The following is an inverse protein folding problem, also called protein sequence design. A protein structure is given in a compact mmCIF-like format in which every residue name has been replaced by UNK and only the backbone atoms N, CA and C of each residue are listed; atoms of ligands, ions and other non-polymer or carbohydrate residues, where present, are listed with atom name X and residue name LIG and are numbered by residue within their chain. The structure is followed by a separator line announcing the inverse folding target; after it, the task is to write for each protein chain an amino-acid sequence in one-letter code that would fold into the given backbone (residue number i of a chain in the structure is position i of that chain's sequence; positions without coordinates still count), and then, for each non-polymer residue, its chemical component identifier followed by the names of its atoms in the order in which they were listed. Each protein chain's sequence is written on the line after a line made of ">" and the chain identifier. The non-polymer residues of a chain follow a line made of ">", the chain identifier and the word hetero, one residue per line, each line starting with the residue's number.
data_IF_793710095579
#
_entry.id   IF_793710095579
#
_cell.length_a   1.000
_cell.length_b   1.000
_cell.length_c   1.000
_cell.angle_alpha   90.00
_cell.angle_beta   90.00
_cell.angle_gamma   90.00
#
_symmetry.space_group_name_H-M   'P 1'
#
loop_
_entity.id
_entity.type
_entity.pdbx_description
1 polymer ?
#
# COMPACT_ATOMS: atom_id res chain seq x y z
N UNK A 1 2.23 8.58 14.80
CA UNK A 1 2.24 7.91 16.15
C UNK A 1 1.02 6.68 16.26
N UNK A 2 1.11 5.99 16.90
CA UNK A 2 0.42 4.91 17.33
C UNK A 2 -0.57 5.40 18.60
N UNK A 3 -1.97 5.82 18.14
CA UNK A 3 -3.30 6.21 19.04
C UNK A 3 -3.09 5.54 20.39
N UNK A 4 -3.01 6.48 21.59
CA UNK A 4 -2.75 6.18 22.84
C UNK A 4 -1.06 5.47 23.14
N UNK A 5 -0.41 5.95 22.50
CA UNK A 5 1.04 5.35 22.69
C UNK A 5 1.80 6.18 21.72
N UNK A 6 1.78 7.20 22.02
CA UNK A 6 3.13 8.59 21.04
C UNK A 6 4.47 7.85 20.87
N UNK A 7 4.67 7.05 21.75
CA UNK A 7 6.81 6.40 21.61
C UNK A 7 6.86 5.75 20.63
N UNK A 8 5.66 5.17 19.92
CA UNK A 8 6.01 4.00 18.54
C UNK A 8 5.04 4.82 17.29
N UNK A 9 6.43 4.64 16.33
CA UNK A 9 5.90 5.51 15.02
C UNK A 9 5.75 4.73 14.18
N UNK A 10 4.56 4.42 13.22
CA UNK A 10 5.20 4.13 11.60
C UNK A 10 5.87 5.01 10.92
N UNK A 11 6.37 4.73 10.27
CA UNK A 11 7.52 5.64 9.27
C UNK A 11 7.28 4.49 8.26
N UNK A 12 8.00 5.05 7.00
CA UNK A 12 8.08 4.05 5.25
C UNK A 12 8.85 5.16 4.31
N UNK A 13 9.96 4.04 4.15
CA UNK A 13 11.03 4.13 3.16
C UNK A 13 10.30 4.11 1.86
N UNK A 14 10.63 4.79 0.86
CA UNK A 14 10.26 4.61 -0.50
C UNK A 14 9.92 2.86 -1.36
N UNK A 15 9.00 2.46 -1.60
CA UNK A 15 8.87 1.32 -2.35
C UNK A 15 8.30 0.52 -1.34
N UNK A 16 7.56 1.16 -0.19
CA UNK A 16 6.74 0.09 0.94
C UNK A 16 7.56 -0.43 1.69
N UNK A 17 8.83 0.00 2.62
CA UNK A 17 9.58 -0.55 3.05
C UNK A 17 8.80 0.17 4.60
N UNK A 18 8.05 -0.61 4.96
CA UNK A 18 7.37 0.19 6.74
C UNK A 18 8.39 0.04 7.96
N UNK A 19 8.49 0.21 8.89
CA UNK A 19 8.83 0.65 10.08
C UNK A 19 8.41 1.06 10.86
N UNK A 20 8.56 0.34 12.65
CA UNK A 20 8.08 0.89 13.69
C UNK A 20 9.18 1.23 14.53
N UNK A 21 9.00 2.88 14.92
CA UNK A 21 10.02 3.23 15.21
C UNK A 21 9.75 3.25 16.86
N UNK A 22 10.25 2.99 18.25
CA UNK A 22 10.32 3.05 19.70
C UNK A 22 11.13 4.33 19.79
N UNK A 23 10.25 6.09 19.62
CA UNK A 23 10.99 7.09 19.85
C UNK A 23 11.89 7.21 21.46
N UNK A 24 11.64 6.68 22.32
CA UNK A 24 12.40 6.77 23.61
C UNK A 24 13.68 5.89 23.61
N UNK A 25 13.72 4.99 22.81
CA UNK A 25 15.44 4.40 22.74
C UNK A 25 16.39 4.25 20.92
N UNK A 26 15.04 5.04 20.38
CA UNK A 26 15.81 4.76 18.80
C UNK A 26 15.23 3.33 18.08
N UNK A 27 15.09 3.06 18.63
CA UNK A 27 14.97 1.54 18.07
C UNK A 27 13.86 1.21 16.93
N UNK A 28 14.23 0.51 15.84
CA UNK A 28 13.97 0.43 14.53
C UNK A 28 13.53 -0.64 14.18
N UNK A 29 12.22 -1.34 14.40
CA UNK A 29 12.04 -2.96 13.34
C UNK A 29 11.37 -2.41 12.11
N UNK A 30 12.25 -3.39 11.42
CA UNK A 30 11.39 -3.37 9.81
C UNK A 30 10.15 -4.63 10.21
N UNK A 31 8.96 -3.68 9.53
CA UNK A 31 7.48 -4.35 9.48
C UNK A 31 7.23 -4.86 8.15
N UNK A 32 8.51 -5.11 7.05
CA UNK A 32 8.02 -4.95 5.96
C UNK A 32 7.14 -6.47 5.51
N UNK A 33 5.53 -6.31 4.94
CA UNK A 33 4.86 -7.47 4.89
C UNK A 33 5.41 -8.88 3.35
N UNK A 34 6.03 -8.13 2.53
CA UNK A 34 6.71 -8.86 1.78
C UNK A 34 8.07 -8.16 1.60
N UNK A 35 9.07 -8.63 2.41
CA UNK A 35 10.73 -8.36 2.11
C UNK A 35 11.14 -8.97 0.59
N UNK A 36 11.28 -7.88 0.01
CA UNK A 36 11.96 -7.54 -1.13
C UNK A 36 13.23 -6.63 -1.31
N UNK A 37 14.43 -7.22 -2.10
CA UNK A 37 15.04 -6.10 -2.03
C UNK A 37 14.79 -5.51 -2.99
N UNK A 38 14.60 -3.94 -2.48
CA UNK A 38 14.25 -2.56 -3.37
C UNK A 38 15.36 -2.07 -4.33
N UNK A 39 15.01 -2.09 -5.13
CA UNK A 39 16.01 -1.17 -6.07
C UNK A 39 17.71 -2.13 -6.81
N UNK A 40 17.12 -3.65 -6.90
CA UNK A 40 18.02 -4.46 -7.25
C UNK A 40 17.75 -3.76 -8.79
N UNK A 41 18.61 -3.79 -9.75
CA UNK A 41 19.11 -3.29 -11.70
C UNK A 41 18.74 -4.83 -11.57
N UNK A 42 17.63 -4.67 -12.76
CA UNK A 42 17.29 -6.07 -13.43
C UNK A 42 16.07 -6.57 -13.30
N UNK A 43 15.54 -6.63 -12.02
CA UNK A 43 14.32 -6.88 -11.92
C UNK A 43 13.06 -6.16 -12.65
N UNK A 44 12.77 -7.04 -13.51
CA UNK A 44 11.92 -6.25 -14.18
C UNK A 44 10.19 -6.20 -13.55
N UNK A 45 9.69 -4.85 -12.94
CA UNK A 45 8.55 -4.62 -12.29
C UNK A 45 7.20 -5.88 -12.47
N UNK A 46 7.10 -6.04 -14.16
CA UNK A 46 6.12 -7.16 -14.01
C UNK A 46 6.60 -8.70 -13.61
N UNK A 47 7.35 -8.87 -13.36
CA UNK A 47 8.23 -10.09 -13.11
C UNK A 47 7.21 -9.69 -10.70
N UNK A 48 7.15 -8.62 -10.38
CA UNK A 48 6.72 -8.77 -8.60
C UNK A 48 6.09 -9.25 -8.36
N UNK A 49 5.58 -10.47 -7.43
CA UNK A 49 4.45 -10.08 -7.09
C UNK A 49 3.76 -9.48 -6.71
N UNK A 50 4.27 -8.44 -6.21
CA UNK A 50 3.48 -7.34 -5.19
C UNK A 50 4.52 -6.12 -5.82
N UNK A 51 3.62 -5.10 -6.04
CA UNK A 51 4.47 -3.96 -6.25
C UNK A 51 3.77 -2.92 -5.12
N UNK A 52 4.82 -1.88 -4.66
CA UNK A 52 4.59 -1.17 -3.80
C UNK A 52 5.41 0.32 -4.56
N UNK A 53 4.38 1.83 -4.30
CA UNK A 53 4.49 3.10 -5.09
C UNK A 53 5.59 3.60 -4.24
N UNK A 54 6.30 4.65 -4.30
CA UNK A 54 7.13 5.85 -3.54
C UNK A 54 6.54 5.76 -2.39
N UNK A 55 5.48 6.55 -2.18
CA UNK A 55 4.06 6.12 -1.45
C UNK A 55 3.08 5.79 -1.04
N UNK A 56 4.22 4.37 -1.01
CA UNK A 56 2.71 3.26 -0.25
C UNK A 56 2.48 3.43 1.17
N UNK A 57 0.79 3.70 1.28
CA UNK A 57 0.49 3.64 2.42
C UNK A 57 0.30 2.84 3.14
N UNK A 58 0.66 3.53 4.79
CA UNK A 58 0.24 2.92 6.08
C UNK A 58 -1.18 3.81 6.95
N UNK A 59 -1.55 2.42 7.23
CA UNK A 59 -2.87 2.92 7.48
C UNK A 59 -3.31 2.38 9.04
N UNK A 60 -3.42 2.88 10.27
CA UNK A 60 -3.88 2.40 11.85
C UNK A 60 -5.05 2.38 11.56
N UNK A 61 -5.39 1.02 11.95
CA UNK A 61 -6.94 1.27 12.37
C UNK A 61 -7.45 2.24 13.40
N UNK A 62 -8.72 3.06 13.38
CA UNK A 62 -9.24 3.74 14.42
C UNK A 62 -9.85 2.89 15.30
N UNK A 63 -10.15 1.63 15.20
CA UNK A 63 -10.75 0.67 16.05
C UNK A 63 -9.53 -0.14 16.86
N UNK A 64 -8.25 0.05 16.45
CA UNK A 64 -7.74 -0.80 16.79
C UNK A 64 -6.18 -0.25 17.14
N UNK A 65 -5.78 -0.18 17.40
CA UNK A 65 -4.17 0.36 17.29
C UNK A 65 -2.88 -0.29 17.12
N UNK A 66 -3.47 -1.76 17.39
CA UNK A 66 -2.16 -2.98 17.19
C UNK A 66 -2.45 -3.06 15.61
N UNK A 67 -3.97 -2.69 15.28
CA UNK A 67 -4.30 -3.11 13.26
C UNK A 67 -3.70 -1.80 12.50
N UNK A 68 -2.84 -2.60 11.77
CA UNK A 68 -2.32 -1.34 10.70
C UNK A 68 -2.51 -2.39 9.47
N UNK A 69 -2.28 -1.46 8.27
CA UNK A 69 -2.82 -1.53 6.94
C UNK A 69 -1.53 -0.63 6.02
N UNK A 70 -0.88 -1.96 5.50
CA UNK A 70 0.03 -1.30 4.18
C UNK A 70 -0.30 -1.60 2.79
N UNK A 71 -0.57 -0.67 2.00
CA UNK A 71 -0.92 -0.85 0.72
C UNK A 71 0.14 -1.12 -0.07
N UNK A 72 0.14 -2.23 -1.34
CA UNK A 72 0.62 -2.80 -2.43
C UNK A 72 -0.07 -2.31 -3.47
N UNK A 73 -0.33 -3.30 -4.60
CA UNK A 73 -1.47 -3.49 -5.57
C UNK A 73 -2.16 -4.34 -5.08
N UNK A 74 -2.25 -4.81 -3.43
CA UNK A 74 -3.12 -5.30 -2.55
C UNK A 74 -2.76 -4.76 -1.31
N UNK A 75 -3.73 -5.00 -0.65
CA UNK A 75 -3.94 -4.82 0.84
C UNK A 75 -3.42 -5.72 1.69
N UNK A 76 -2.64 -5.39 2.47
CA UNK A 76 -1.92 -6.28 3.92
C UNK A 76 -2.38 -5.74 5.26
N UNK A 77 -2.81 -6.35 5.81
CA UNK A 77 -3.70 -6.02 7.08
C UNK A 77 -2.47 -6.52 8.27
N UNK A 78 -2.22 -6.19 9.36
CA UNK A 78 -1.33 -7.21 10.47
C UNK A 78 -1.94 -6.69 11.61
N UNK A 79 -2.29 -7.35 12.60
CA UNK A 79 -3.30 -7.27 13.43
C UNK A 79 -2.25 -6.98 15.34
N UNK A 80 -0.82 -7.16 14.98
CA UNK A 80 0.48 -7.36 15.64
C UNK A 80 1.29 -6.34 15.72
N UNK A 81 0.99 -5.32 15.31
CA UNK A 81 1.89 -4.03 14.83
C UNK A 81 2.71 -4.46 14.06
N UNK A 82 2.04 -5.29 12.50
CA UNK A 82 3.47 -5.53 11.70
C UNK A 82 4.04 -6.72 11.71
N UNK A 83 4.24 -7.59 12.81
CA UNK A 83 4.82 -8.61 13.44
C UNK A 83 4.53 -9.92 12.51
N UNK A 84 2.82 -9.91 11.80
CA UNK A 84 2.67 -10.66 11.21
C UNK A 84 1.62 -10.12 10.16
N UNK A 85 2.01 -10.28 8.89
CA UNK A 85 0.60 -9.99 7.59
C UNK A 85 -0.01 -10.99 7.11
N UNK A 86 -1.42 -10.99 6.81
CA UNK A 86 -2.09 -11.12 5.91
C UNK A 86 -2.55 -10.37 5.00
N UNK A 87 -2.46 -10.84 3.36
CA UNK A 87 -3.53 -9.94 1.92
C UNK A 87 -5.09 -10.17 2.04
N UNK A 88 -5.87 -9.23 2.29
CA UNK A 88 -6.94 -8.53 2.54
C UNK A 88 -7.90 -8.67 0.88
N UNK A 89 -7.19 -8.25 0.21
CA UNK A 89 -8.05 -7.80 -1.17
C UNK A 89 -7.38 -8.71 -2.18
N UNK A 90 -8.08 -9.04 -3.49
CA UNK A 90 -7.25 -9.15 -4.93
C UNK A 90 -5.88 -7.76 -5.29
N UNK A 91 -5.54 -7.84 -6.47
CA UNK A 91 -5.21 -7.06 -6.72
C UNK A 91 -6.19 -5.85 -7.29
N UNK A 92 -6.30 -4.43 -6.57
CA UNK A 92 -7.01 -3.61 -6.21
C UNK A 92 -6.96 -2.59 -7.66
N UNK A 93 -5.85 -2.88 -8.80
CA UNK A 93 -5.42 -1.63 -9.43
C UNK A 93 -5.92 -1.99 -11.12
N UNK A 94 -5.71 -1.68 -12.01
CA UNK A 94 -6.17 -2.21 -13.13
C UNK A 94 -5.14 -3.30 -13.53
N UNK A 95 -3.74 -2.93 -12.93
CA UNK A 95 -2.62 -4.48 -13.36
C UNK A 95 -2.41 -4.38 -14.55
N UNK A 96 -2.69 -2.75 -15.40
CA UNK A 96 -2.26 -2.64 -17.09
C UNK A 96 -0.82 -2.98 -17.28
N UNK A 97 -0.34 -4.23 -17.95
CA UNK A 97 1.14 -4.15 -17.99
C UNK A 97 1.39 -3.39 -19.17
N UNK A 98 1.22 -2.75 -19.80
CA UNK A 98 2.06 -1.82 -20.73
C UNK A 98 2.91 -0.74 -19.74
N UNK A 99 1.84 -0.51 -18.44
CA UNK A 99 2.52 0.87 -17.66
C UNK A 99 3.56 -0.19 -16.55
N UNK A 100 3.69 -1.38 -17.02
CA UNK A 100 4.46 -2.18 -15.64
C UNK A 100 5.42 -2.04 -16.59
N UNK A 101 6.29 -1.28 -17.14
CA UNK A 101 7.69 -2.44 -17.88
C UNK A 101 8.58 -0.99 -17.13
N UNK A 102 9.53 -1.68 -17.31
CA UNK A 102 11.08 -0.90 -16.93
C UNK A 102 11.17 0.25 -17.43
N UNK A 103 11.77 1.36 -17.10
CA UNK A 103 12.07 2.91 -17.01
C UNK A 103 13.22 2.51 -17.55
N UNK A 104 13.93 3.66 -17.52
CA UNK A 104 15.53 4.06 -17.87
C UNK A 104 16.29 3.74 -18.93
N UNK A 105 15.31 3.08 -20.60
CA UNK A 105 16.02 2.85 -21.39
C UNK A 105 16.74 1.67 -21.54
N UNK A 106 17.54 1.51 -22.55
CA UNK A 106 18.31 0.43 -23.26
C UNK A 106 19.95 0.11 -22.35
N UNK A 107 20.26 1.47 -22.22
CA UNK A 107 21.67 1.42 -21.65
C UNK A 107 21.56 0.75 -19.83
N UNK A 108 20.46 1.41 -18.95
CA UNK A 108 20.44 1.48 -17.71
C UNK A 108 19.24 1.32 -17.40
N UNK A 109 18.65 0.19 -16.98
CA UNK A 109 17.32 0.26 -16.56
C UNK A 109 16.54 0.16 -14.78
N UNK A 110 15.55 1.24 -15.32
CA UNK A 110 15.60 1.85 -13.76
C UNK A 110 14.27 0.88 -13.27
N UNK A 111 14.42 0.23 -12.14
CA UNK A 111 14.07 -0.52 -11.33
C UNK A 111 14.09 -0.50 -9.71
N UNK A 112 14.39 0.71 -9.58
CA UNK A 112 14.25 1.61 -7.86
C UNK A 112 12.80 1.12 -7.10
N UNK A 113 12.17 0.44 -7.93
CA UNK A 113 10.73 0.51 -7.09
C UNK A 113 10.00 1.56 -6.68
N UNK A 114 10.22 3.01 -7.04
CA UNK A 114 10.07 4.11 -6.83
C UNK A 114 9.16 4.10 -8.08
N UNK A 115 9.14 4.34 -9.22
CA UNK A 115 8.46 4.32 -10.02
C UNK A 115 7.58 3.71 -10.22
N UNK A 116 7.20 2.18 -9.64
CA UNK A 116 6.29 1.10 -10.18
C UNK A 116 4.58 1.87 -9.97
N UNK A 117 3.93 1.63 -11.11
CA UNK A 117 2.53 1.82 -11.44
C UNK A 117 1.53 0.97 -10.87
N UNK A 118 0.27 1.06 -11.09
CA UNK A 118 -0.58 0.22 -10.47
C UNK A 118 -0.36 -0.40 -9.12
N UNK A 119 -0.53 0.37 -8.10
CA UNK A 119 -0.53 0.41 -6.34
C UNK A 119 -1.60 1.23 -5.71
N UNK A 120 -1.67 0.66 -4.63
CA UNK A 120 -2.98 1.90 -3.66
C UNK A 120 -1.76 2.83 -3.51
N UNK A 121 -2.36 3.97 -3.76
CA UNK A 121 -2.14 5.31 -2.90
C UNK A 121 -2.44 5.41 -1.12
N UNK A 122 -3.80 4.99 -1.11
CA UNK A 122 -4.62 5.67 -0.50
C UNK A 122 -5.41 4.70 0.66
N UNK A 123 -5.22 4.31 1.60
CA UNK A 123 -6.47 3.25 2.51
C UNK A 123 -7.02 4.20 3.52
N UNK A 124 -8.29 4.23 3.42
CA UNK A 124 -8.71 4.46 4.51
C UNK A 124 -10.04 3.85 5.19
N UNK A 125 -10.00 3.20 6.37
CA UNK A 125 -10.91 2.66 7.33
C UNK A 125 -12.20 3.94 7.86
N UNK A 126 -13.35 3.23 7.63
CA UNK A 126 -14.54 3.93 8.50
C UNK A 126 -13.70 4.07 10.00
N UNK A 127 -14.09 5.07 10.46
CA UNK A 127 -13.89 5.78 12.17
C UNK A 127 -14.96 5.03 12.76
N UNK A 128 -16.62 4.88 12.28
CA UNK A 128 -17.55 4.56 12.35
C UNK A 128 -17.70 3.21 12.77
N UNK A 129 -17.31 2.40 11.24
CA UNK A 129 -17.63 0.97 11.46
C UNK A 129 -16.83 0.21 10.62
N UNK A 130 -16.46 -0.40 12.05
CA UNK A 130 -14.90 -1.55 11.74
C UNK A 130 -14.86 -2.19 10.47
N UNK A 131 -13.97 -2.41 9.39
CA UNK A 131 -14.22 -3.08 8.03
C UNK A 131 -14.53 -2.84 7.14
N UNK A 132 -15.13 -1.60 7.16
CA UNK A 132 -15.76 -1.10 6.07
C UNK A 132 -14.19 -0.03 5.83
N UNK A 133 -13.68 -0.57 4.71
CA UNK A 133 -12.32 0.10 3.96
C UNK A 133 -12.38 0.48 2.30
N UNK A 134 -12.00 1.42 2.42
CA UNK A 134 -11.41 2.49 0.94
C UNK A 134 -10.49 2.20 0.66
N UNK A 135 -9.89 1.97 -0.65
CA UNK A 135 -8.69 1.98 -1.22
C UNK A 135 -8.88 3.26 -2.82
N UNK A 136 -7.72 3.58 -2.80
CA UNK A 136 -7.45 4.70 -3.99
C UNK A 136 -6.21 3.69 -4.60
N UNK A 137 -6.13 4.01 -6.26
CA UNK A 137 -5.13 3.90 -6.77
C UNK A 137 -4.08 4.97 -7.51
N UNK A 138 -2.83 4.51 -8.04
CA UNK A 138 -2.56 5.40 -8.95
C UNK A 138 -2.92 5.47 -10.36
N UNK A 139 -3.54 4.28 -10.73
CA UNK A 139 -4.05 4.35 -11.71
C UNK A 139 -5.69 4.72 -11.97
N UNK A 140 -6.22 5.24 -10.63
CA UNK A 140 -7.38 5.49 -11.03
C UNK A 140 -8.34 4.80 -10.20
N UNK A 141 -8.64 3.27 -9.55
CA UNK A 141 -9.32 2.87 -9.46
C UNK A 141 -9.87 2.97 -7.75
N UNK A 142 -11.14 3.13 -7.42
CA UNK A 142 -11.31 3.71 -5.84
C UNK A 142 -12.62 2.01 -5.67
N UNK A 143 -11.84 1.86 -4.70
CA UNK A 143 -12.45 0.58 -4.26
C UNK A 143 -13.09 0.14 -3.25
N UNK A 144 -13.93 -0.36 -2.68
CA UNK A 144 -14.79 -0.10 -1.53
C UNK A 144 -14.69 -1.76 -0.72
N UNK A 145 -14.17 -1.99 0.60
CA UNK A 145 -14.50 -3.47 1.33
C UNK A 145 -15.57 -2.70 2.18
N UNK A 146 -16.65 -3.92 2.55
CA UNK A 146 -17.77 -3.77 3.89
C UNK A 146 -17.70 -4.45 4.95
N UNK A 147 -16.87 -5.50 4.54
CA UNK A 147 -16.69 -7.39 5.32
C UNK A 147 -15.24 -7.42 5.76
N UNK A 148 -14.26 -6.14 5.62
CA UNK A 148 -13.12 -6.26 6.41
C UNK A 148 -11.75 -7.36 5.10
N UNK A 149 -12.31 -6.77 4.29
CA UNK A 149 -11.60 -7.47 3.40
C UNK A 149 -11.69 -8.77 2.17
N UNK A 150 -13.00 -9.21 2.62
CA UNK A 150 -13.64 -10.42 2.22
C UNK A 150 -14.08 -10.28 0.66
N UNK A 151 -14.71 -9.05 0.48
CA UNK A 151 -15.52 -8.76 -0.51
C UNK A 151 -15.23 -7.51 -1.20
N UNK A 152 -14.32 -7.19 -2.40
CA UNK A 152 -14.52 -5.75 -2.80
C UNK A 152 -14.95 -5.44 -3.84
N UNK A 153 -15.13 -3.92 -4.30
CA UNK A 153 -16.09 -3.44 -5.11
C UNK A 153 -15.39 -2.05 -5.74
N UNK A 154 -15.38 -2.08 -7.52
CA UNK A 154 -14.83 -0.73 -7.90
C UNK A 154 -16.31 0.06 -7.87
N UNK A 155 -16.14 1.01 -7.61
CA UNK A 155 -17.31 2.47 -7.25
C UNK A 155 -16.87 3.39 -8.65
N UNK A 156 -15.36 3.06 -9.29
CA UNK A 156 -15.73 4.51 -10.49
C UNK A 156 -16.63 4.79 -11.52
N UNK A 157 -16.83 3.64 -12.04
CA UNK A 157 -18.34 3.78 -12.52
C UNK A 157 -19.88 4.70 -11.74
N UNK A 158 -19.69 5.04 -10.48
CA UNK A 158 -20.61 5.75 -9.58
C UNK A 158 -19.83 7.24 -9.38
N UNK A 159 -18.72 7.62 -10.22
CA UNK A 159 -18.11 9.18 -9.91
C UNK A 159 -18.09 9.44 -11.36
N UNK A 160 -19.07 10.41 -11.53
CA UNK A 160 -19.27 10.67 -12.79
C UNK A 160 -17.71 11.75 -12.60
N UNK A 161 -17.52 11.95 -13.92
CA UNK A 161 -16.23 12.98 -14.57
C UNK A 161 -14.79 12.33 -14.17
N UNK A 162 -14.29 11.08 -13.19
CA UNK A 162 -13.28 10.59 -12.90
C UNK A 162 -12.65 10.38 -14.05
N UNK A 163 -11.01 11.14 -13.99
CA UNK A 163 -10.81 10.61 -15.23
C UNK A 163 -9.93 9.01 -15.56
N UNK A 164 -9.73 8.40 -16.45
CA UNK A 164 -8.85 7.60 -16.00
C UNK A 164 -7.13 7.68 -15.82
N UNK A 165 -6.63 6.78 -15.04
CA UNK A 165 -5.47 6.62 -14.65
C UNK A 165 -5.54 8.19 -14.03
N UNK A 166 -6.26 9.12 -13.16
CA UNK A 166 -6.36 9.61 -12.50
C UNK A 166 -5.85 9.21 -11.04
N UNK A 167 -4.67 10.29 -9.90
CA UNK A 167 -4.37 9.51 -8.84
C UNK A 167 -5.16 9.70 -7.83
N UNK A 168 -5.84 8.55 -7.33
CA UNK A 168 -6.58 8.66 -5.67
C UNK A 168 -6.07 8.24 -4.57
N UNK A 169 -5.91 10.03 -3.97
CA UNK A 169 -4.81 10.04 -3.17
C UNK A 169 -5.38 10.66 -1.65
N UNK A 170 -6.72 10.99 -1.99
CA UNK A 170 -8.04 11.32 -0.93
C UNK A 170 -9.08 10.68 -1.14
#
# INVERSE_FOLDING_TARGET
>A
PIPGNEHFVYTNLQGGVPFLVDSRYGNVQTIHPFPKIVGSAGDAIENHKYRFNWDAPIHISPHDPETVYVGGNVIFKSQDRGNSWEVISPDLTTNDKSKQKTSGGSIYQDNTAAEFHCTVLYIAESPIQKGVIWAGTDDGNIQLTMDGGITWKKLNDKIKGLPQYSWVSK
#
